data_IF_007717447030
#
_entry.id   IF_007717447030
#
_cell.length_a   1.000
_cell.length_b   1.000
_cell.length_c   1.000
_cell.angle_alpha   90.00
_cell.angle_beta   90.00
_cell.angle_gamma   90.00
#
_symmetry.space_group_name_H-M   'P 1'
#
loop_
_entity.id
_entity.type
_entity.pdbx_description
1 polymer ?
#
# COMPACT_ATOMS: atom_id res chain seq x y z
N UNK A 1 13.89 10.32 -19.55
CA UNK A 1 13.34 11.54 -19.11
C UNK A 1 13.40 11.79 -18.03
N UNK A 2 13.60 14.06 -17.40
CA UNK A 2 13.84 14.38 -16.34
C UNK A 2 12.29 13.80 -15.69
N UNK A 3 11.43 13.93 -16.20
CA UNK A 3 9.76 13.68 -15.36
C UNK A 3 10.09 12.23 -15.03
N UNK A 4 10.32 10.88 -15.63
CA UNK A 4 10.34 9.40 -15.14
C UNK A 4 11.63 9.96 -13.36
N UNK A 5 12.46 10.03 -13.68
CA UNK A 5 13.41 10.55 -12.52
C UNK A 5 12.54 10.79 -11.04
N UNK A 6 11.53 11.93 -11.31
CA UNK A 6 10.75 12.33 -9.92
C UNK A 6 9.64 11.48 -9.96
N UNK A 7 9.35 10.63 -10.97
CA UNK A 7 8.42 9.68 -10.71
C UNK A 7 8.58 8.85 -9.74
N UNK A 8 9.79 8.28 -10.26
CA UNK A 8 10.62 7.41 -9.62
C UNK A 8 10.60 7.78 -8.25
N UNK A 9 11.33 8.60 -8.26
CA UNK A 9 11.46 8.75 -6.58
C UNK A 9 10.50 9.70 -5.95
N UNK A 10 9.35 9.53 -6.29
CA UNK A 10 8.04 9.93 -5.51
C UNK A 10 7.45 8.51 -5.07
N UNK A 11 7.58 7.66 -5.68
CA UNK A 11 7.72 6.16 -5.58
C UNK A 11 8.38 5.32 -4.53
N UNK A 12 9.02 6.18 -4.34
CA UNK A 12 10.60 5.72 -2.91
C UNK A 12 9.90 6.38 -1.87
N UNK A 13 9.27 7.24 -2.07
CA UNK A 13 9.11 8.12 -0.65
C UNK A 13 7.96 7.73 0.23
N UNK A 14 8.09 7.31 1.36
CA UNK A 14 7.21 6.09 1.29
C UNK A 14 5.55 7.13 2.58
N UNK A 15 6.36 8.23 3.06
CA UNK A 15 5.38 9.15 3.64
C UNK A 15 4.31 9.96 3.16
N UNK A 16 4.23 10.28 1.57
CA UNK A 16 3.85 11.46 0.68
C UNK A 16 2.45 10.55 0.47
N UNK A 17 0.95 10.96 0.94
CA UNK A 17 0.18 10.83 0.70
C UNK A 17 -0.29 10.76 -0.76
N UNK A 18 -0.95 9.23 -1.40
CA UNK A 18 -0.73 9.17 -2.75
C UNK A 18 -1.34 10.17 -3.56
N UNK A 19 -2.34 11.38 -2.96
CA UNK A 19 -2.64 12.33 -3.52
C UNK A 19 -2.26 13.17 -3.88
N UNK A 20 -0.82 13.37 -3.03
CA UNK A 20 -0.17 14.61 -2.80
C UNK A 20 0.93 14.02 -3.89
N UNK A 21 1.28 12.77 -3.90
CA UNK A 21 2.71 12.32 -5.05
C UNK A 21 1.70 12.96 -6.34
N UNK A 22 1.00 12.56 -6.74
CA UNK A 22 0.18 12.70 -7.91
C UNK A 22 0.01 13.98 -8.52
N UNK A 23 -0.07 15.22 -6.88
CA UNK A 23 -0.22 16.49 -7.15
C UNK A 23 1.73 16.99 -7.54
N UNK A 24 2.45 16.74 -7.10
CA UNK A 24 3.88 16.61 -7.49
C UNK A 24 3.80 16.73 -8.99
N UNK A 25 3.90 15.12 -9.43
CA UNK A 25 3.98 15.08 -10.38
C UNK A 25 3.33 15.31 -11.28
N UNK A 26 1.97 16.09 -11.39
CA UNK A 26 1.18 16.38 -12.58
C UNK A 26 2.08 18.06 -12.51
N UNK A 27 2.44 18.55 -11.22
CA UNK A 27 3.05 20.07 -11.13
C UNK A 27 4.46 20.10 -12.12
N UNK A 28 5.11 18.94 -12.32
CA UNK A 28 6.49 18.62 -12.22
C UNK A 28 6.37 18.56 -14.09
N UNK A 29 5.41 18.47 -14.52
CA UNK A 29 5.20 18.39 -15.86
C UNK A 29 4.97 19.62 -16.82
N UNK A 30 5.14 20.60 -16.35
CA UNK A 30 4.55 22.02 -16.89
C UNK A 30 5.92 22.64 -16.24
N UNK A 31 7.02 22.23 -15.40
CA UNK A 31 8.19 22.71 -14.83
C UNK A 31 9.20 22.51 -16.19
N UNK A 32 10.13 24.07 -16.04
CA UNK A 32 11.52 24.21 -16.47
C UNK A 32 12.75 23.08 -16.60
N UNK A 33 13.76 23.07 -16.86
CA UNK A 33 14.86 21.99 -16.55
C UNK A 33 15.50 22.50 -15.41
N UNK A 34 15.72 23.52 -14.86
CA UNK A 34 16.59 24.38 -13.81
C UNK A 34 15.19 23.69 -12.91
N UNK A 35 13.70 23.96 -12.40
CA UNK A 35 13.22 23.72 -11.64
C UNK A 35 12.63 22.01 -11.15
N UNK A 36 12.90 21.43 -12.52
CA UNK A 36 12.66 19.69 -12.12
C UNK A 36 14.15 19.62 -11.47
N UNK A 37 15.24 20.02 -11.95
CA UNK A 37 16.79 19.24 -11.05
C UNK A 37 16.12 20.16 -9.91
N UNK A 38 15.81 21.23 -9.26
CA UNK A 38 15.57 21.95 -7.57
C UNK A 38 14.75 20.54 -7.42
N UNK A 39 13.56 20.51 -8.05
CA UNK A 39 12.72 19.00 -7.51
C UNK A 39 12.76 18.47 -7.23
N UNK A 40 14.13 17.42 -8.21
CA UNK A 40 14.76 15.98 -7.95
C UNK A 40 15.57 16.91 -6.90
N UNK A 41 16.64 17.45 -6.47
CA UNK A 41 17.00 17.52 -5.67
C UNK A 41 16.37 17.49 -3.74
N UNK A 42 15.08 18.09 -3.88
CA UNK A 42 14.44 18.12 -3.10
C UNK A 42 13.87 17.03 -2.54
N UNK A 43 13.32 16.15 -3.09
CA UNK A 43 12.64 14.70 -3.25
C UNK A 43 14.05 13.75 -2.28
N UNK A 44 15.19 14.09 -3.35
CA UNK A 44 16.53 13.25 -2.52
C UNK A 44 16.70 13.11 -1.22
N UNK A 45 16.66 14.71 -1.21
CA UNK A 45 16.92 15.23 0.56
C UNK A 45 15.54 14.36 1.44
N UNK A 46 14.66 14.59 0.99
CA UNK A 46 12.77 14.27 1.64
C UNK A 46 13.32 12.66 2.09
N UNK A 47 13.95 12.16 0.76
CA UNK A 47 13.95 10.43 1.11
C UNK A 47 15.01 10.25 1.62
N UNK A 48 15.75 11.12 1.60
CA UNK A 48 17.20 10.57 2.79
C UNK A 48 16.97 11.01 3.99
N UNK A 49 16.28 12.12 4.27
CA UNK A 49 15.43 12.54 5.61
C UNK A 49 14.82 11.57 6.31
N UNK A 50 13.62 10.64 5.88
CA UNK A 50 12.81 9.72 6.08
C UNK A 50 13.41 8.54 6.47
N UNK A 51 14.11 8.00 5.85
CA UNK A 51 15.48 6.73 5.85
C UNK A 51 16.16 7.27 6.99
N UNK A 52 16.56 8.56 7.25
CA UNK A 52 17.64 8.94 8.58
C UNK A 52 16.16 8.55 10.11
N UNK A 53 15.23 9.00 10.14
CA UNK A 53 13.92 9.12 10.30
C UNK A 53 13.73 7.65 10.85
N UNK A 54 13.43 7.02 9.90
CA UNK A 54 12.94 6.02 10.20
C UNK A 54 14.28 4.55 10.85
N UNK A 55 15.57 4.86 10.70
CA UNK A 55 16.37 4.42 11.58
C UNK A 55 16.31 4.57 12.42
N UNK A 56 16.25 5.99 12.98
CA UNK A 56 16.12 6.16 14.18
C UNK A 56 15.10 5.98 15.70
N UNK A 57 13.82 5.88 14.60
CA UNK A 57 12.37 5.04 15.43
C UNK A 57 12.59 3.66 15.66
N UNK A 58 13.33 2.83 14.47
CA UNK A 58 13.20 1.70 14.69
C UNK A 58 14.55 0.91 15.94
N UNK A 59 15.20 2.07 15.96
CA UNK A 59 16.26 1.96 16.76
C UNK A 59 15.87 2.33 18.52
N UNK A 60 15.76 3.33 18.66
CA UNK A 60 15.23 3.69 19.81
C UNK A 60 13.70 3.87 20.89
N UNK A 61 12.61 2.77 19.69
CA UNK A 61 11.61 2.33 20.16
C UNK A 61 11.43 0.61 19.70
N UNK A 62 12.17 -0.17 20.14
CA UNK A 62 11.89 -1.63 19.57
C UNK A 62 10.82 -2.44 20.19
N UNK A 63 9.82 -1.60 20.50
CA UNK A 63 7.74 -1.67 20.05
C UNK A 63 7.62 -1.21 19.15
N UNK A 64 8.20 -0.41 18.32
CA UNK A 64 7.34 -0.29 16.66
C UNK A 64 7.73 -0.92 16.15
N UNK A 65 8.55 -2.15 15.97
CA UNK A 65 8.53 -3.35 15.50
C UNK A 65 7.24 -4.24 15.26
N UNK A 66 6.96 -4.52 16.79
CA UNK A 66 6.11 -4.84 17.44
C UNK A 66 4.35 -4.77 16.92
N UNK A 67 4.57 -2.98 17.40
CA UNK A 67 3.01 -2.73 16.56
C UNK A 67 2.98 -2.94 14.92
N UNK A 68 4.02 -2.56 14.17
CA UNK A 68 4.23 -3.10 12.79
C UNK A 68 4.11 -4.94 12.70
N UNK A 69 4.23 -5.68 13.30
CA UNK A 69 4.04 -7.11 12.82
C UNK A 69 2.72 -7.52 13.40
N UNK A 70 2.11 -6.54 14.51
CA UNK A 70 0.44 -6.56 14.80
C UNK A 70 -0.41 -6.10 13.82
N UNK A 71 -0.02 -5.37 13.64
CA UNK A 71 -0.67 -4.53 12.43
C UNK A 71 -0.97 -5.59 11.34
N UNK A 72 -0.13 -5.97 10.71
CA UNK A 72 0.52 -6.92 9.67
C UNK A 72 -0.54 -8.10 9.56
N UNK A 73 -0.51 -8.71 10.86
CA UNK A 73 -1.19 -9.82 11.42
C UNK A 73 -2.95 -9.84 11.10
N UNK A 74 -2.86 -8.30 11.75
CA UNK A 74 -4.20 -8.18 11.85
C UNK A 74 -4.92 -8.10 10.40
N UNK A 75 -4.34 -7.34 9.66
CA UNK A 75 -4.89 -6.93 8.15
C UNK A 75 -4.66 -8.39 7.25
N UNK A 76 -3.61 -9.10 7.45
CA UNK A 76 -3.73 -10.62 7.25
C UNK A 76 -4.86 -11.51 7.19
N UNK A 77 -5.57 -11.20 9.07
CA UNK A 77 -6.43 -12.01 9.08
C UNK A 77 -7.63 -11.38 9.04
N UNK A 78 -8.06 -10.08 8.23
CA UNK A 78 -9.20 -9.57 8.13
C UNK A 78 -9.35 -9.79 6.74
N UNK A 79 -8.20 -10.27 5.79
CA UNK A 79 -8.44 -10.42 4.33
C UNK A 79 -8.39 -12.08 4.42
N UNK A 80 -8.16 -12.88 5.66
CA UNK A 80 -8.55 -14.53 5.73
C UNK A 80 -9.61 -14.61 5.43
N UNK A 81 -10.35 -13.67 6.71
CA UNK A 81 -12.17 -13.70 7.25
C UNK A 81 -12.63 -13.16 6.11
N UNK A 82 -12.85 -12.67 5.19
CA UNK A 82 -13.15 -12.00 3.67
C UNK A 82 -13.20 -13.03 2.80
N UNK A 83 -12.31 -13.53 2.49
CA UNK A 83 -12.25 -14.87 1.56
C UNK A 83 -12.85 -16.62 2.19
N UNK A 84 -13.00 -16.45 3.46
CA UNK A 84 -13.88 -17.69 4.56
C UNK A 84 -15.36 -17.10 3.94
N UNK A 85 -15.42 -15.98 4.14
CA UNK A 85 -16.85 -15.45 4.09
C UNK A 85 -17.18 -16.02 2.93
N UNK A 86 -16.14 -15.41 1.41
CA UNK A 86 -17.07 -16.33 0.14
C UNK A 86 -17.05 -17.15 0.25
N UNK A 87 -16.40 -18.39 0.72
CA UNK A 87 -16.26 -19.73 0.41
C UNK A 87 -17.57 -20.44 1.17
N UNK A 88 -17.55 -19.84 2.12
CA UNK A 88 -19.27 -20.23 2.92
C UNK A 88 -20.12 -19.71 2.42
N UNK A 89 -20.64 -18.80 1.36
CA UNK A 89 -21.37 -18.91 0.77
C UNK A 89 -21.76 -19.65 -0.47
N UNK A 90 -20.14 -19.74 -1.31
CA UNK A 90 -20.76 -20.89 -2.14
C UNK A 90 -20.69 -22.29 -1.95
N UNK A 91 -20.05 -23.07 -0.91
CA UNK A 91 -20.26 -23.94 -0.39
C UNK A 91 -21.77 -24.34 0.05
N UNK A 92 -22.10 -23.07 0.52
CA UNK A 92 -23.85 -23.47 1.46
C UNK A 92 -24.72 -23.12 -0.02
N UNK A 93 -24.13 -22.55 -1.09
CA UNK A 93 -25.16 -22.49 -2.47
C UNK A 93 -25.24 -24.12 -3.25
N UNK A 94 -24.15 -24.44 -3.18
CA UNK A 94 -23.66 -25.71 -3.74
C UNK A 94 -24.04 -26.85 -2.98
N UNK A 95 -24.19 -26.92 -1.83
CA UNK A 95 -25.20 -27.77 -0.85
C UNK A 95 -26.33 -27.40 -1.05
N UNK A 96 -27.22 -26.68 -0.99
CA UNK A 96 -28.48 -25.79 -1.50
C UNK A 96 -29.22 -27.20 -2.76
N UNK A 97 -27.99 -26.89 -3.88
CA UNK A 97 -28.52 -27.16 -4.94
C UNK A 97 -28.25 -28.68 -4.92
N UNK A 98 -27.39 -29.26 -4.25
CA UNK A 98 -26.93 -31.08 -4.18
C UNK A 98 -28.62 -31.45 -2.95
N UNK A 99 -29.29 -30.64 -1.92
CA UNK A 99 -30.43 -31.13 -1.49
C UNK A 99 -31.17 -31.21 -2.17
N UNK A 100 -31.64 -30.24 -2.95
CA UNK A 100 -32.19 -29.66 -4.05
C UNK A 100 -32.92 -31.31 -5.21
N UNK A 101 -31.49 -31.53 -4.87
CA UNK A 101 -31.30 -32.88 -6.36
C UNK A 101 -32.00 -33.88 -5.55
N UNK A 102 -31.50 -34.49 -4.64
CA UNK A 102 -31.85 -35.01 -3.64
C UNK A 102 -33.10 -35.62 -3.42
N UNK A 103 -33.99 -34.32 -2.92
CA UNK A 103 -35.39 -34.23 -3.03
C UNK A 103 -36.34 -34.60 -3.72
N UNK A 104 -35.61 -34.18 -5.26
CA UNK A 104 -36.69 -34.77 -6.39
C UNK A 104 -36.54 -36.17 -6.74
N UNK A 105 -35.94 -37.07 -6.39
CA UNK A 105 -35.90 -38.80 -6.72
C UNK A 105 -36.71 -38.89 -4.73
N UNK A 106 -36.87 -38.39 -4.30
CA UNK A 106 -37.78 -38.60 -3.51
C UNK A 106 -39.93 -38.89 -3.62
#
# INVERSE_FOLDING_TARGET
MPTEEIEHLLESILVFEPGFKKEILSKSRSLGEDKLLELKNILLEVGRWQKITLDKITKDEPSFMVKIENAKRKTEKEVMDLYKQKLEKADREKMEIILGKISKYE
#
